data_IF_004197974059
#
_entry.id   IF_004197974059
#
_cell.length_a   1.000
_cell.length_b   1.000
_cell.length_c   1.000
_cell.angle_alpha   90.00
_cell.angle_beta   90.00
_cell.angle_gamma   90.00
#
_symmetry.space_group_name_H-M   'P 1'
#
loop_
_entity.id
_entity.type
_entity.pdbx_description
1 polymer ?
#
# COMPACT_ATOMS: atom_id res chain seq x y z
N UNK A 1 15.96 -20.43 -0.03
CA UNK A 1 14.89 -21.07 -0.38
C UNK A 1 14.32 -19.18 -0.20
N UNK A 2 14.98 -18.24 0.08
CA UNK A 2 14.14 -17.20 0.37
C UNK A 2 14.58 -16.38 -1.61
N UNK A 3 15.66 -16.84 -2.47
CA UNK A 3 15.60 -16.61 -3.56
C UNK A 3 14.72 -17.32 -4.82
N UNK A 4 13.54 -18.36 -4.12
CA UNK A 4 13.32 -19.00 -5.23
C UNK A 4 11.88 -18.07 -5.94
N UNK A 5 11.54 -16.96 -4.81
CA UNK A 5 10.52 -16.49 -4.99
C UNK A 5 10.52 -14.89 -5.74
N UNK A 6 12.33 -14.96 -5.90
CA UNK A 6 12.28 -13.84 -6.91
C UNK A 6 12.04 -13.18 -8.05
N UNK A 7 11.61 -12.27 -8.20
CA UNK A 7 10.99 -11.61 -9.29
C UNK A 7 11.36 -12.45 -10.71
N UNK A 8 12.57 -12.58 -11.22
CA UNK A 8 13.76 -13.37 -12.06
C UNK A 8 13.51 -14.65 -12.25
N UNK A 9 13.48 -15.43 -11.03
CA UNK A 9 13.06 -17.07 -11.00
C UNK A 9 11.54 -17.13 -10.82
N UNK A 10 10.08 -16.12 -11.13
CA UNK A 10 9.01 -16.19 -11.54
C UNK A 10 8.64 -17.01 -12.74
N UNK A 11 7.84 -18.08 -13.04
CA UNK A 11 8.10 -18.93 -13.95
C UNK A 11 7.35 -18.08 -15.14
N UNK A 12 7.72 -17.34 -16.07
CA UNK A 12 6.74 -16.38 -17.18
C UNK A 12 6.22 -17.05 -17.94
N UNK A 13 6.63 -18.54 -18.79
CA UNK A 13 6.01 -19.44 -19.41
C UNK A 13 4.84 -20.28 -18.44
N UNK A 14 3.63 -20.90 -19.36
CA UNK A 14 2.85 -21.70 -18.88
C UNK A 14 2.63 -22.51 -19.90
N UNK A 15 2.03 -23.60 -19.45
CA UNK A 15 1.90 -24.71 -20.47
C UNK A 15 0.84 -25.43 -19.74
N UNK A 16 -0.67 -25.04 -20.40
CA UNK A 16 -1.76 -25.34 -19.97
C UNK A 16 -2.87 -25.98 -21.27
N UNK A 17 -3.59 -26.78 -20.49
CA UNK A 17 -4.66 -27.81 -21.88
C UNK A 17 -6.20 -27.17 -21.17
N UNK A 18 -6.54 -26.26 -21.97
CA UNK A 18 -8.01 -26.16 -22.67
C UNK A 18 -8.73 -26.91 -23.09
N UNK A 19 -9.90 -27.87 -23.20
CA UNK A 19 -10.76 -28.19 -23.76
C UNK A 19 -9.66 -29.93 -23.98
N UNK A 20 -8.44 -30.18 -24.19
CA UNK A 20 -7.62 -30.92 -24.50
C UNK A 20 -6.59 -30.10 -25.46
N UNK A 21 -6.67 -28.79 -25.89
CA UNK A 21 -5.83 -28.57 -26.58
C UNK A 21 -4.78 -28.39 -25.55
N UNK A 22 -3.39 -27.84 -26.22
CA UNK A 22 -2.55 -28.09 -25.38
C UNK A 22 -1.51 -26.27 -25.85
N UNK A 23 -1.61 -25.15 -24.76
CA UNK A 23 -0.98 -23.85 -25.19
C UNK A 23 0.01 -23.88 -24.46
N UNK A 24 1.07 -23.08 -25.22
CA UNK A 24 1.77 -22.04 -24.00
C UNK A 24 1.15 -20.75 -23.71
N UNK A 25 1.88 -19.95 -23.05
CA UNK A 25 0.90 -19.24 -22.50
C UNK A 25 2.52 -18.14 -22.16
N UNK A 26 3.14 -17.18 -22.79
CA UNK A 26 4.37 -16.31 -21.95
C UNK A 26 4.08 -15.15 -21.33
N UNK A 27 4.36 -14.94 -20.06
CA UNK A 27 3.82 -13.63 -19.25
C UNK A 27 5.14 -12.83 -19.26
N UNK A 28 4.68 -11.16 -19.60
CA UNK A 28 5.65 -10.55 -18.73
C UNK A 28 5.97 -10.58 -17.26
N UNK A 29 6.88 -9.40 -16.77
CA UNK A 29 6.84 -9.13 -15.81
C UNK A 29 6.06 -8.95 -14.54
N UNK A 30 5.19 -8.46 -15.20
CA UNK A 30 3.44 -8.13 -14.23
C UNK A 30 2.49 -9.05 -14.32
N UNK A 31 2.57 -10.57 -14.78
CA UNK A 31 1.83 -11.33 -14.73
C UNK A 31 0.89 -11.20 -16.11
N UNK A 32 1.32 -10.00 -16.68
CA UNK A 32 0.02 -9.61 -18.34
C UNK A 32 0.84 -10.75 -19.67
N UNK A 33 -0.12 -10.98 -20.09
CA UNK A 33 0.03 -12.26 -21.44
C UNK A 33 0.89 -11.32 -22.28
N UNK A 34 2.27 -11.72 -23.13
CA UNK A 34 2.77 -11.30 -23.65
C UNK A 34 2.53 -12.12 -25.19
N UNK A 35 2.66 -13.64 -24.72
CA UNK A 35 2.15 -14.26 -26.33
C UNK A 35 1.08 -15.54 -25.51
N UNK A 36 0.20 -16.03 -26.46
CA UNK A 36 0.30 -17.45 -26.52
C UNK A 36 0.41 -18.46 -27.68
N UNK A 37 1.35 -19.48 -28.20
CA UNK A 37 0.91 -20.50 -28.78
C UNK A 37 0.14 -21.69 -29.03
N UNK A 38 -0.53 -22.52 -29.61
CA UNK A 38 -1.04 -23.51 -29.33
C UNK A 38 -0.02 -24.73 -29.65
N UNK A 39 0.17 -25.10 -28.85
CA UNK A 39 1.55 -26.54 -29.19
C UNK A 39 1.14 -28.06 -29.05
N UNK A 40 -0.49 -27.98 -29.22
CA UNK A 40 -1.24 -29.42 -29.63
C UNK A 40 -2.79 -29.33 -29.82
N UNK A 41 -2.97 -29.96 -30.92
CA UNK A 41 -4.58 -30.38 -30.85
C UNK A 41 -4.93 -31.19 -29.77
N UNK A 42 -6.09 -30.96 -29.40
CA UNK A 42 -6.98 -32.20 -28.85
C UNK A 42 -7.03 -33.59 -29.68
N UNK A 43 -6.56 -35.02 -29.03
CA UNK A 43 -6.98 -36.02 -30.07
C UNK A 43 -8.71 -35.90 -30.58
N UNK A 44 -8.99 -36.27 -31.84
CA UNK A 44 -10.08 -36.93 -32.72
C UNK A 44 -10.46 -37.75 -31.63
N UNK A 45 -12.16 -37.41 -31.55
CA UNK A 45 -12.99 -38.50 -31.71
C UNK A 45 -13.08 -39.97 -32.25
N UNK A 46 -13.61 -41.07 -31.96
CA UNK A 46 -13.14 -41.94 -32.92
C UNK A 46 -14.75 -41.59 -33.99
N UNK A 47 -15.29 -41.22 -34.02
CA UNK A 47 -16.23 -40.27 -35.14
C UNK A 47 -15.65 -39.65 -35.99
N UNK A 48 -14.65 -38.38 -35.68
CA UNK A 48 -14.03 -37.68 -36.56
C UNK A 48 -12.59 -38.26 -36.81
N UNK A 49 -11.87 -39.48 -36.70
CA UNK A 49 -11.47 -40.06 -37.65
C UNK A 49 -11.77 -40.76 -38.72
N UNK A 50 -12.77 -41.41 -38.05
CA UNK A 50 -13.89 -41.53 -39.70
C UNK A 50 -13.94 -41.00 -40.52
N UNK A 51 -14.71 -39.79 -40.01
CA UNK A 51 -14.68 -38.57 -40.87
C UNK A 51 -13.69 -37.93 -41.83
N UNK A 52 -12.24 -38.33 -40.93
CA UNK A 52 -11.44 -37.58 -41.41
C UNK A 52 -10.56 -38.72 -42.93
N UNK A 53 -11.11 -39.94 -42.43
CA UNK A 53 -10.32 -40.75 -43.71
C UNK A 53 -11.24 -41.02 -44.44
N UNK A 54 -12.49 -40.36 -44.39
CA UNK A 54 -13.44 -40.14 -45.27
C UNK A 54 -13.33 -39.41 -46.07
N UNK A 55 -12.98 -38.02 -45.83
CA UNK A 55 -13.05 -37.04 -46.33
C UNK A 55 -11.21 -36.91 -46.96
N UNK A 56 -10.21 -37.65 -46.16
CA UNK A 56 -9.10 -37.80 -47.38
C UNK A 56 -9.39 -38.32 -48.32
N UNK A 57 -10.44 -39.64 -48.96
CA UNK A 57 -10.27 -40.18 -49.81
C UNK A 57 -11.55 -39.91 -51.14
N UNK A 58 -11.89 -39.34 -50.20
CA UNK A 58 -13.32 -38.21 -50.87
C UNK A 58 -13.17 -37.00 -50.66
N UNK A 59 -12.44 -36.08 -50.99
CA UNK A 59 -12.43 -34.83 -50.56
C UNK A 59 -13.85 -33.77 -51.02
N UNK A 60 -14.43 -34.08 -51.64
CA UNK A 60 -15.56 -33.20 -52.39
C UNK A 60 -16.81 -33.55 -51.47
N UNK A 61 -16.91 -34.56 -50.92
CA UNK A 61 -18.04 -35.28 -50.68
C UNK A 61 -19.10 -34.04 -49.06
N UNK A 62 -19.72 -33.71 -49.66
CA UNK A 62 -20.28 -32.82 -49.17
C UNK A 62 -21.17 -33.20 -47.26
N UNK A 63 -20.83 -34.56 -47.35
CA UNK A 63 -21.89 -35.28 -46.08
C UNK A 63 -20.70 -35.44 -45.06
N UNK A 64 -19.40 -35.67 -45.19
CA UNK A 64 -18.54 -35.73 -44.51
C UNK A 64 -16.99 -34.50 -45.06
N UNK A 65 -17.38 -33.61 -44.31
CA UNK A 65 -15.83 -32.00 -44.70
C UNK A 65 -14.97 -32.56 -43.86
N UNK A 66 -13.62 -32.27 -43.64
CA UNK A 66 -12.82 -32.20 -43.02
C UNK A 66 -12.86 -31.68 -41.58
N UNK A 67 -12.66 -31.95 -40.38
CA UNK A 67 -13.07 -31.95 -39.24
C UNK A 67 -12.24 -30.14 -38.68
N UNK A 68 -12.86 -29.35 -38.55
CA UNK A 68 -12.46 -27.89 -38.00
C UNK A 68 -11.98 -27.86 -36.84
N UNK A 69 -10.98 -28.32 -36.78
CA UNK A 69 -10.55 -27.83 -35.12
C UNK A 69 -10.09 -26.54 -34.50
N UNK A 70 -10.12 -25.65 -35.55
CA UNK A 70 -9.70 -24.26 -35.19
C UNK A 70 -11.57 -23.30 -34.99
N UNK A 71 -12.55 -24.11 -34.45
CA UNK A 71 -13.68 -23.44 -34.26
C UNK A 71 -13.42 -23.64 -32.69
N UNK A 72 -13.63 -22.27 -31.89
CA UNK A 72 -13.24 -21.71 -30.67
C UNK A 72 -12.24 -21.63 -30.13
N UNK A 73 -11.52 -21.25 -31.52
CA UNK A 73 -10.03 -20.96 -30.78
C UNK A 73 -9.73 -19.93 -29.94
N UNK A 74 -10.62 -18.63 -30.28
CA UNK A 74 -10.40 -17.43 -29.78
C UNK A 74 -10.69 -17.88 -28.30
N UNK A 75 -12.02 -18.38 -27.63
CA UNK A 75 -12.57 -18.57 -26.72
C UNK A 75 -11.40 -19.52 -26.09
N UNK A 76 -11.00 -20.28 -26.32
CA UNK A 76 -9.76 -21.22 -25.65
C UNK A 76 -8.82 -20.50 -25.55
N UNK A 77 -8.08 -19.59 -26.31
CA UNK A 77 -6.97 -18.75 -25.88
C UNK A 77 -7.59 -17.65 -24.62
N UNK A 78 -8.36 -17.12 -25.21
CA UNK A 78 -9.19 -16.56 -23.58
C UNK A 78 -9.13 -17.23 -22.36
N UNK A 79 -9.90 -18.38 -22.15
CA UNK A 79 -9.45 -19.30 -21.84
C UNK A 79 -8.12 -19.57 -21.00
N UNK A 80 -7.11 -19.99 -22.09
CA UNK A 80 -5.39 -20.26 -21.59
C UNK A 80 -5.20 -19.03 -20.89
N UNK A 81 -5.61 -17.25 -21.46
CA UNK A 81 -4.52 -16.48 -21.04
C UNK A 81 -5.26 -16.02 -19.42
N UNK A 82 -6.80 -16.15 -19.07
CA UNK A 82 -6.75 -16.10 -17.47
C UNK A 82 -6.19 -17.61 -16.81
N UNK A 83 -6.45 -18.34 -17.23
CA UNK A 83 -5.84 -19.61 -16.44
C UNK A 83 -5.08 -18.83 -15.89
N UNK A 84 -3.74 -18.57 -17.24
CA UNK A 84 -2.17 -18.22 -16.63
C UNK A 84 -2.20 -17.08 -16.30
N UNK A 85 -2.98 -15.94 -15.92
CA UNK A 85 -2.58 -14.88 -14.96
C UNK A 85 -3.25 -15.08 -14.04
N UNK A 86 -4.60 -16.26 -13.80
CA UNK A 86 -4.73 -16.53 -12.30
C UNK A 86 -3.56 -17.20 -11.85
N UNK A 87 -2.97 -18.07 -12.46
CA UNK A 87 -1.99 -19.00 -11.69
C UNK A 87 -0.54 -18.16 -11.61
N UNK A 88 -0.23 -17.35 -12.15
CA UNK A 88 0.73 -16.05 -12.06
C UNK A 88 -0.26 -14.82 -10.53
N UNK A 89 -1.39 -14.88 -10.36
CA UNK A 89 -1.36 -14.79 -9.03
C UNK A 89 -1.99 -15.12 -8.14
N UNK A 90 -1.63 -16.19 -8.06
CA UNK A 90 -1.83 -17.73 -7.16
C UNK A 90 -0.11 -17.70 -6.23
N UNK A 91 0.82 -17.54 -7.59
CA UNK A 91 2.30 -17.19 -6.66
C UNK A 91 2.34 -16.49 -5.59
N UNK A 92 2.87 -17.17 -4.58
CA UNK A 92 3.13 -16.55 -3.21
C UNK A 92 3.54 -15.28 -3.48
N UNK A 93 4.65 -14.41 -3.87
CA UNK A 93 4.07 -12.91 -3.92
C UNK A 93 3.13 -11.93 -4.01
N UNK A 94 2.45 -12.28 -4.77
CA UNK A 94 1.65 -11.83 -5.56
C UNK A 94 0.05 -12.05 -4.75
N UNK A 95 0.17 -13.03 -3.77
CA UNK A 95 -1.10 -13.49 -2.92
C UNK A 95 -1.09 -12.19 -1.94
N UNK A 96 -2.73 -11.93 -1.89
CA UNK A 96 -2.46 -10.66 -0.90
C UNK A 96 -3.85 -10.89 0.52
N UNK A 97 -4.15 -12.48 0.26
CA UNK A 97 -4.85 -12.66 1.24
C UNK A 97 -4.60 -13.82 2.18
N UNK A 98 -4.59 -13.56 3.59
CA UNK A 98 -3.37 -14.42 4.16
C UNK A 98 -4.31 -15.36 5.31
N UNK A 99 -4.01 -16.38 5.38
CA UNK A 99 -4.75 -17.05 6.75
C UNK A 99 -3.36 -17.12 7.81
N UNK A 100 -4.00 -16.33 9.03
CA UNK A 100 -3.20 -16.12 10.14
C UNK A 100 -3.73 -17.14 11.85
N UNK A 101 -2.77 -17.44 12.04
CA UNK A 101 -3.36 -18.06 13.14
C UNK A 101 -2.82 -17.43 14.32
N UNK A 102 -3.54 -17.05 15.14
CA UNK A 102 -2.74 -16.64 16.34
C UNK A 102 -3.56 -16.57 17.55
N UNK A 103 -2.91 -17.29 18.60
CA UNK A 103 -3.18 -17.94 20.02
C UNK A 103 -4.42 -18.72 19.63
N UNK A 104 -4.65 -20.13 18.83
CA UNK A 104 -5.65 -20.57 18.22
C UNK A 104 -6.86 -19.87 17.35
N UNK A 105 -6.71 -18.86 17.49
CA UNK A 105 -7.85 -18.19 16.37
C UNK A 105 -7.44 -17.81 14.72
N UNK A 106 -8.09 -18.18 13.80
CA UNK A 106 -8.01 -18.01 12.50
C UNK A 106 -8.23 -16.63 12.05
N UNK A 107 -7.37 -15.73 11.30
CA UNK A 107 -8.01 -14.75 10.87
C UNK A 107 -7.36 -14.33 9.09
N UNK A 108 -8.14 -14.11 8.50
CA UNK A 108 -8.00 -13.92 6.83
C UNK A 108 -7.97 -12.18 6.90
N UNK A 109 -6.21 -12.03 5.94
CA UNK A 109 -6.18 -10.63 6.67
C UNK A 109 -5.92 -10.59 4.72
N UNK A 110 -6.74 -9.74 4.51
CA UNK A 110 -6.35 -8.93 3.12
C UNK A 110 -5.32 -7.74 3.21
N UNK A 111 -4.54 -7.58 2.38
CA UNK A 111 -3.65 -6.41 1.56
C UNK A 111 -3.84 -5.95 0.44
N UNK A 112 -3.52 -4.70 0.68
CA UNK A 112 -3.21 -4.20 -0.71
C UNK A 112 -2.03 -4.56 -1.63
N UNK A 113 -1.30 -3.95 -2.41
CA UNK A 113 -0.32 -4.03 -3.21
C UNK A 113 0.70 -3.35 -3.11
N UNK A 114 0.84 -2.75 -1.66
CA UNK A 114 2.12 -2.01 -0.70
C UNK A 114 2.01 -2.31 0.37
N UNK A 115 0.88 -3.59 1.23
CA UNK A 115 1.03 -3.76 2.27
C UNK A 115 -0.09 -3.25 3.20
N UNK A 116 -0.86 -2.16 2.90
CA UNK A 116 -1.65 -2.02 3.60
C UNK A 116 -3.42 -3.09 3.51
N UNK A 117 -3.58 -2.74 4.94
CA UNK A 117 -5.03 -3.42 5.47
C UNK A 117 -6.26 -3.17 4.54
N UNK A 118 -6.47 -4.02 4.06
CA UNK A 118 -7.86 -3.80 3.58
C UNK A 118 -8.88 -3.96 4.03
N UNK A 119 -8.56 -5.48 5.08
CA UNK A 119 -9.81 -6.56 5.71
C UNK A 119 -8.87 -7.27 6.65
N UNK A 120 -10.01 -7.42 7.93
CA UNK A 120 -9.52 -8.32 8.98
C UNK A 120 -10.21 -8.84 9.05
N UNK A 121 -10.59 -10.34 9.06
CA UNK A 121 -11.87 -11.20 9.42
C UNK A 121 -11.21 -12.32 10.30
N UNK A 122 -12.07 -12.25 11.66
CA UNK A 122 -11.94 -13.64 12.28
C UNK A 122 -12.39 -14.85 11.67
N UNK A 123 -12.09 -16.06 10.90
CA UNK A 123 -12.87 -16.90 10.77
C UNK A 123 -12.71 -18.27 11.38
N UNK A 124 -12.33 -18.68 12.91
CA UNK A 124 -12.44 -19.44 13.61
C UNK A 124 -11.75 -18.76 14.89
N UNK A 125 -12.13 -19.65 15.48
CA UNK A 125 -11.96 -19.64 17.33
C UNK A 125 -11.24 -20.01 17.78
N UNK A 126 -10.39 -20.39 18.79
CA UNK A 126 -9.10 -21.64 19.52
C UNK A 126 -10.55 -22.84 19.66
N UNK A 127 -10.06 -23.99 20.16
CA UNK A 127 -10.59 -24.97 20.38
C UNK A 127 -11.78 -24.94 21.23
N UNK A 128 -12.37 -25.28 21.83
CA UNK A 128 -13.73 -24.67 22.96
C UNK A 128 -13.28 -26.11 23.76
N UNK A 129 -13.17 -25.49 24.91
CA UNK A 129 -12.55 -27.05 25.86
C UNK A 129 -14.04 -27.67 26.04
N UNK A 130 -14.04 -28.97 26.90
CA UNK A 130 -14.60 -29.80 27.07
C UNK A 130 -16.52 -29.57 28.05
N UNK A 131 -16.17 -28.29 28.91
CA UNK A 131 -17.15 -27.94 29.66
C UNK A 131 -17.67 -26.61 28.38
N UNK A 132 -16.70 -25.75 28.00
CA UNK A 132 -17.89 -24.58 27.25
C UNK A 132 -18.12 -25.66 25.75
N UNK A 133 -17.71 -26.09 25.39
CA UNK A 133 -18.46 -26.66 24.42
C UNK A 133 -20.30 -27.05 24.88
N UNK A 134 -20.12 -28.24 26.57
CA UNK A 134 -21.27 -28.02 26.87
C UNK A 134 -22.13 -26.62 26.95
N UNK A 135 -21.42 -25.77 27.84
CA UNK A 135 -22.45 -24.79 27.73
C UNK A 135 -22.56 -23.77 26.61
N UNK A 136 -21.96 -23.96 25.22
CA UNK A 136 -22.17 -23.27 24.41
C UNK A 136 -23.36 -24.32 23.43
N UNK A 137 -23.26 -25.78 23.69
CA UNK A 137 -24.66 -26.50 23.50
C UNK A 137 -25.82 -26.04 23.76
N UNK A 138 -25.67 -25.33 25.35
CA UNK A 138 -26.85 -25.38 26.17
C UNK A 138 -27.43 -23.71 25.62
N UNK A 139 -26.46 -22.74 25.44
CA UNK A 139 -26.67 -21.45 24.80
C UNK A 139 -27.49 -21.33 23.93
N UNK A 140 -27.35 -22.45 22.43
CA UNK A 140 -27.60 -22.71 21.25
C UNK A 140 -29.05 -23.12 20.97
N UNK A 141 -29.07 -24.27 21.64
CA UNK A 141 -30.36 -25.14 21.45
C UNK A 141 -31.51 -24.79 22.79
N UNK A 142 -30.63 -24.33 23.92
CA UNK A 142 -32.11 -24.05 24.83
C UNK A 142 -32.39 -22.63 25.17
N UNK A 143 -31.26 -21.63 24.85
CA UNK A 143 -31.64 -20.22 25.33
C UNK A 143 -31.16 -19.39 23.94
N UNK A 144 -31.53 -20.14 22.74
CA UNK A 144 -31.04 -19.43 21.64
C UNK A 144 -30.42 -18.57 20.96
N UNK A 145 -29.35 -18.37 21.62
CA UNK A 145 -28.57 -17.20 22.00
C UNK A 145 -27.68 -17.64 20.38
N UNK A 146 -27.50 -16.31 19.80
CA UNK A 146 -26.44 -16.11 18.56
C UNK A 146 -25.61 -16.95 19.07
N UNK A 147 -24.05 -17.11 17.68
CA UNK A 147 -22.80 -17.39 18.07
C UNK A 147 -22.33 -16.13 18.43
N UNK A 148 -22.30 -14.94 18.10
CA UNK A 148 -21.96 -13.75 18.45
C UNK A 148 -21.77 -13.58 20.71
N UNK A 149 -23.18 -14.15 20.97
CA UNK A 149 -23.33 -13.77 21.97
C UNK A 149 -22.87 -15.16 23.10
N UNK A 150 -22.73 -16.74 22.27
CA UNK A 150 -22.43 -17.32 22.97
C UNK A 150 -20.66 -17.16 23.01
N UNK A 151 -19.96 -16.61 22.10
CA UNK A 151 -18.75 -16.10 21.96
C UNK A 151 -18.58 -14.91 23.46
N UNK A 152 -19.10 -13.70 23.37
CA UNK A 152 -19.41 -13.05 24.41
C UNK A 152 -19.41 -13.50 25.86
N UNK A 153 -20.30 -14.45 26.05
CA UNK A 153 -20.90 -15.07 27.31
C UNK A 153 -19.36 -16.36 27.81
N UNK A 154 -18.58 -16.84 26.33
CA UNK A 154 -16.91 -17.67 26.66
C UNK A 154 -15.51 -17.16 26.88
N UNK A 155 -15.99 -15.06 26.80
CA UNK A 155 -15.06 -14.28 26.75
C UNK A 155 -13.90 -14.71 25.81
N UNK A 156 -14.24 -15.41 24.39
CA UNK A 156 -13.55 -15.67 23.15
C UNK A 156 -13.33 -14.07 22.18
N UNK A 157 -13.69 -13.19 22.93
CA UNK A 157 -13.72 -11.59 22.38
C UNK A 157 -12.81 -10.88 23.22
N UNK A 158 -12.62 -11.32 24.30
CA UNK A 158 -11.47 -10.81 25.04
C UNK A 158 -10.06 -10.79 24.46
N UNK A 159 -9.60 -9.90 24.11
CA UNK A 159 -8.19 -9.51 23.34
C UNK A 159 -7.91 -9.25 22.06
N UNK A 160 -9.59 -9.76 21.55
CA UNK A 160 -9.41 -9.60 19.87
C UNK A 160 -8.82 -8.37 19.43
N UNK A 161 -8.64 -7.16 19.74
CA UNK A 161 -7.90 -6.39 18.81
C UNK A 161 -6.47 -6.18 19.02
N UNK A 162 -5.95 -6.56 20.07
CA UNK A 162 -4.29 -7.78 20.05
C UNK A 162 -4.32 -8.69 18.66
N UNK A 163 -5.42 -9.67 18.97
CA UNK A 163 -5.09 -10.74 18.31
C UNK A 163 -5.01 -10.28 16.90
N UNK A 164 -6.01 -9.26 16.55
CA UNK A 164 -6.01 -8.73 15.13
C UNK A 164 -5.15 -8.24 14.35
N UNK A 165 -4.42 -7.08 15.57
CA UNK A 165 -3.29 -6.40 15.15
C UNK A 165 -2.51 -6.74 14.80
N UNK A 166 -1.66 -8.53 15.95
CA UNK A 166 -0.65 -9.34 15.60
C UNK A 166 -0.89 -10.47 14.18
N UNK A 167 -2.52 -10.51 13.89
CA UNK A 167 -2.63 -10.84 12.35
C UNK A 167 -2.23 -10.32 11.66
N UNK A 168 -2.34 -8.84 11.48
CA UNK A 168 -2.30 -7.85 10.41
C UNK A 168 -0.64 -7.89 10.00
N UNK A 169 0.09 -7.36 11.47
CA UNK A 169 1.54 -7.68 11.55
C UNK A 169 1.92 -9.09 10.91
N UNK A 170 1.91 -10.50 11.39
CA UNK A 170 2.11 -11.18 10.76
C UNK A 170 2.00 -11.15 9.09
N UNK A 171 0.64 -11.00 8.74
CA UNK A 171 0.64 -10.64 7.35
C UNK A 171 1.56 -9.89 6.33
N UNK A 172 1.46 -8.61 7.09
CA UNK A 172 2.57 -7.67 6.37
C UNK A 172 4.32 -8.01 6.27
N UNK A 173 4.59 -8.77 7.77
CA UNK A 173 5.92 -9.52 7.87
C UNK A 173 6.02 -10.46 6.48
N UNK A 174 5.22 -11.39 6.36
CA UNK A 174 5.09 -12.40 4.89
C UNK A 174 5.01 -11.18 3.88
N UNK A 175 4.29 -10.76 3.47
CA UNK A 175 3.77 -9.76 2.43
C UNK A 175 5.42 -9.06 1.80
N UNK A 176 6.04 -8.45 3.04
CA UNK A 176 7.50 -7.67 3.13
C UNK A 176 8.73 -8.92 2.82
N UNK A 177 8.25 -10.21 3.20
CA UNK A 177 9.42 -10.84 3.07
C UNK A 177 10.04 -11.35 1.83
N UNK A 178 8.95 -11.19 0.64
CA UNK A 178 9.51 -11.30 -0.52
C UNK A 178 10.01 -9.55 -1.09
N UNK A 179 10.81 -10.07 -2.18
CA UNK A 179 11.71 -8.89 -2.88
C UNK A 179 10.89 -8.09 -3.78
N UNK A 180 9.99 -8.89 -4.38
CA UNK A 180 9.17 -8.06 -5.39
C UNK A 180 7.75 -7.21 -4.88
N UNK A 181 7.79 -7.26 -3.76
CA UNK A 181 6.41 -6.30 -2.81
C UNK A 181 7.76 -5.44 -2.63
N UNK A 182 8.76 -5.53 -1.62
CA UNK A 182 9.67 -4.67 -1.45
C UNK A 182 10.15 -3.64 -2.35
N UNK A 183 10.59 -4.12 -3.45
CA UNK A 183 10.77 -3.54 -4.69
C UNK A 183 9.45 -2.25 -5.69
N UNK A 184 8.11 -3.04 -5.10
CA UNK A 184 7.17 -2.22 -5.76
C UNK A 184 6.94 -1.06 -4.46
N UNK A 185 7.35 -1.86 -3.56
CA UNK A 185 7.12 -0.17 -2.37
C UNK A 185 8.16 0.97 -2.57
N UNK A 186 9.63 -0.18 -3.01
CA UNK A 186 10.74 0.88 -2.94
C UNK A 186 10.26 2.02 -3.99
N UNK A 187 10.02 1.38 -5.15
CA UNK A 187 9.63 1.94 -6.38
C UNK A 187 8.22 3.20 -6.39
N UNK A 188 7.20 2.75 -5.58
CA UNK A 188 5.74 3.46 -6.38
C UNK A 188 5.85 4.38 -4.70
N UNK A 189 6.20 4.12 -3.44
CA UNK A 189 6.20 4.84 -2.45
C UNK A 189 7.74 5.58 -2.34
N UNK A 190 8.90 4.86 -1.58
CA UNK A 190 9.58 5.34 -1.06
C UNK A 190 10.46 6.36 -2.10
N UNK A 191 10.76 6.16 -2.92
CA UNK A 191 11.59 7.08 -3.87
C UNK A 191 10.67 8.16 -4.61
N UNK A 192 9.55 7.72 -4.70
CA UNK A 192 8.93 9.14 -4.85
C UNK A 192 8.04 10.29 -3.90
N UNK A 193 8.52 9.35 -2.26
CA UNK A 193 8.41 10.22 -1.10
C UNK A 193 9.87 11.21 -1.32
N UNK A 194 10.66 10.20 -1.75
CA UNK A 194 11.82 10.92 -1.97
C UNK A 194 11.97 12.14 -2.67
N UNK A 195 11.83 11.83 -3.95
CA UNK A 195 11.36 12.67 -5.24
C UNK A 195 11.03 14.38 -4.51
N UNK A 196 9.38 13.86 -3.71
CA UNK A 196 8.62 15.06 -3.79
C UNK A 196 9.68 16.01 -2.46
N UNK A 197 10.44 15.07 -1.55
CA UNK A 197 11.08 15.79 -0.17
C UNK A 197 12.22 16.32 -1.24
N UNK A 198 12.55 15.82 -1.98
CA UNK A 198 13.63 16.88 -3.06
C UNK A 198 13.28 18.05 -3.89
N UNK A 199 12.19 18.13 -4.21
CA UNK A 199 11.53 19.04 -5.27
C UNK A 199 11.11 20.07 -3.79
N UNK A 200 10.23 19.63 -3.01
CA UNK A 200 10.21 20.54 -1.95
C UNK A 200 12.14 21.32 -1.45
N UNK A 201 12.93 20.73 -1.19
CA UNK A 201 14.14 20.88 -0.98
C UNK A 201 14.40 22.31 -2.16
N UNK A 202 14.64 21.56 -3.25
CA UNK A 202 15.02 22.62 -4.72
C UNK A 202 13.99 23.90 -4.50
N UNK A 203 12.98 24.31 -4.70
CA UNK A 203 11.72 24.98 -3.77
C UNK A 203 12.20 25.89 -2.76
N UNK A 204 12.14 25.35 -1.67
CA UNK A 204 12.02 26.41 -0.66
C UNK A 204 13.75 26.88 -0.53
N UNK A 205 14.57 26.20 -0.93
CA UNK A 205 15.90 25.76 -0.83
C UNK A 205 16.16 27.65 -1.83
N UNK A 206 15.52 27.87 -2.81
CA UNK A 206 15.68 29.38 -3.60
C UNK A 206 16.09 30.27 -2.61
N UNK A 207 14.99 29.99 -1.10
CA UNK A 207 15.52 31.50 -0.65
C UNK A 207 15.75 30.96 0.63
N UNK A 208 15.79 29.54 1.16
CA UNK A 208 17.02 29.34 2.70
C UNK A 208 18.19 28.46 1.99
N UNK A 209 18.88 29.04 0.63
CA UNK A 209 20.10 28.42 0.45
C UNK A 209 20.10 26.85 0.46
N UNK A 210 21.20 26.93 0.26
CA UNK A 210 22.18 24.76 -0.05
C UNK A 210 22.15 24.44 1.20
N UNK A 211 22.52 24.75 2.42
CA UNK A 211 21.73 24.38 3.44
C UNK A 211 20.76 23.86 3.87
N UNK A 212 19.41 24.16 3.57
CA UNK A 212 17.98 23.78 3.60
C UNK A 212 18.24 22.82 2.54
N UNK A 213 18.94 22.89 1.30
CA UNK A 213 18.63 21.97 0.18
C UNK A 213 19.50 20.53 0.47
N UNK A 214 20.68 20.60 1.12
CA UNK A 214 21.49 19.65 1.95
C UNK A 214 20.20 18.63 2.64
N UNK A 215 20.23 19.65 3.71
CA UNK A 215 19.13 18.51 4.86
C UNK A 215 18.10 18.25 4.12
N UNK A 216 16.79 18.53 3.13
CA UNK A 216 16.15 18.04 2.50
C UNK A 216 16.76 16.88 1.67
N UNK A 217 17.42 16.85 0.97
CA UNK A 217 18.53 15.63 0.14
C UNK A 217 18.85 14.40 1.42
N UNK A 218 19.12 14.73 2.82
CA UNK A 218 19.65 13.77 3.59
C UNK A 218 17.93 13.18 4.12
N UNK A 219 16.94 14.27 4.56
CA UNK A 219 15.71 13.78 4.57
C UNK A 219 15.25 12.62 3.10
N UNK A 220 15.53 13.28 2.03
CA UNK A 220 15.15 12.48 0.62
C UNK A 220 15.68 10.66 0.92
N UNK A 221 17.07 10.91 1.43
CA UNK A 221 17.85 9.67 1.65
C UNK A 221 17.16 8.36 2.77
N UNK A 222 17.43 9.08 3.77
CA UNK A 222 17.00 8.34 4.84
C UNK A 222 15.09 7.63 4.32
N UNK A 223 14.22 8.65 3.77
CA UNK A 223 13.28 8.15 3.05
C UNK A 223 13.22 6.79 1.95
N UNK A 224 14.22 7.72 1.52
CA UNK A 224 14.81 6.41 0.24
C UNK A 224 15.42 5.12 0.92
N UNK A 225 15.90 5.06 2.01
CA UNK A 225 16.42 3.97 2.62
C UNK A 225 15.60 3.73 3.99
N UNK A 226 14.48 3.48 4.01
CA UNK A 226 13.48 3.59 5.00
C UNK A 226 12.88 1.83 4.79
N UNK A 227 13.37 1.05 3.75
CA UNK A 227 12.85 -0.30 3.75
C UNK A 227 13.49 -1.29 4.69
N UNK A 228 12.45 -1.32 5.56
CA UNK A 228 12.57 -3.06 6.68
C UNK A 228 12.71 -2.21 7.70
N UNK A 229 11.99 -0.42 8.34
CA UNK A 229 12.03 0.37 9.36
C UNK A 229 10.61 0.63 9.58
N UNK A 230 10.33 0.81 10.63
CA UNK A 230 9.60 1.45 11.33
C UNK A 230 9.03 3.12 11.49
N UNK A 231 8.12 3.69 11.62
CA UNK A 231 8.20 4.85 12.07
C UNK A 231 8.20 4.83 13.74
N UNK A 232 8.95 6.44 13.93
CA UNK A 232 9.55 6.54 14.91
C UNK A 232 8.06 6.53 15.67
N UNK A 233 7.78 6.53 17.63
CA UNK A 233 7.34 6.20 18.27
C UNK A 233 6.44 8.26 18.07
N UNK A 234 5.35 7.72 18.28
CA UNK A 234 4.60 9.63 18.81
C UNK A 234 5.37 10.54 19.57
N UNK A 235 5.76 10.40 20.92
CA UNK A 235 6.68 10.46 22.19
C UNK A 235 8.01 11.28 21.47
N UNK A 236 8.42 9.96 20.55
CA UNK A 236 10.02 10.48 19.89
C UNK A 236 9.69 11.61 18.83
N UNK A 237 8.78 11.50 17.92
CA UNK A 237 8.01 12.34 16.73
C UNK A 237 7.90 13.62 17.61
N UNK A 238 7.46 13.88 18.55
CA UNK A 238 6.75 15.03 19.20
C UNK A 238 8.02 16.23 19.61
N UNK A 239 8.51 15.02 20.59
CA UNK A 239 10.04 15.64 21.05
C UNK A 239 10.97 15.92 20.02
N UNK A 240 11.24 15.54 19.12
CA UNK A 240 12.03 15.78 17.78
C UNK A 240 11.54 17.27 17.28
N UNK A 241 10.21 17.20 17.11
CA UNK A 241 9.53 18.29 16.30
C UNK A 241 9.26 19.42 17.30
N UNK A 242 9.31 19.20 18.66
CA UNK A 242 9.19 20.64 19.24
C UNK A 242 10.46 21.31 19.55
N UNK A 243 11.11 20.46 19.58
CA UNK A 243 12.98 20.98 19.48
C UNK A 243 13.34 22.38 18.42
N UNK A 244 12.63 21.98 16.81
CA UNK A 244 12.61 22.79 16.09
C UNK A 244 11.64 23.83 16.39
N UNK A 245 10.33 23.71 16.66
CA UNK A 245 9.40 24.42 16.90
C UNK A 245 9.00 25.85 17.94
N UNK A 246 10.50 24.94 19.04
CA UNK A 246 11.22 25.88 20.18
C UNK A 246 11.94 27.37 20.22
N UNK A 247 12.60 26.74 18.74
CA UNK A 247 13.55 27.80 18.56
C UNK A 247 12.98 29.12 18.41
N UNK A 248 13.62 30.43 18.93
CA UNK A 248 13.21 31.56 18.58
C UNK A 248 13.08 31.91 16.90
N UNK A 249 13.76 31.39 16.21
CA UNK A 249 13.77 31.70 15.22
C UNK A 249 12.85 31.21 14.21
N UNK A 250 12.13 30.36 14.91
CA UNK A 250 10.27 29.93 14.13
C UNK A 250 9.07 30.38 14.56
N UNK A 251 9.47 31.74 15.15
CA UNK A 251 8.48 32.62 15.97
C UNK A 251 8.16 33.31 14.41
N UNK A 252 6.32 32.38 14.13
CA UNK A 252 5.82 32.94 13.31
C UNK A 252 5.08 34.16 13.48
N UNK A 253 5.39 35.39 13.00
CA UNK A 253 4.21 36.68 12.94
C UNK A 253 2.59 36.26 12.68
N UNK A 254 2.34 37.31 12.98
CA UNK A 254 0.53 36.92 13.13
C UNK A 254 0.06 37.51 11.33
N UNK A 255 0.90 37.70 10.48
CA UNK A 255 0.33 38.09 8.91
C UNK A 255 1.19 37.05 8.34
N UNK A 256 2.07 35.99 8.48
CA UNK A 256 2.40 35.41 7.97
C UNK A 256 1.62 34.01 8.75
N UNK A 257 1.58 33.59 9.93
CA UNK A 257 0.24 32.66 10.41
C UNK A 257 -1.43 32.87 9.39
N UNK A 258 -1.68 34.72 9.56
CA UNK A 258 -2.76 34.43 8.96
C UNK A 258 -2.43 33.99 7.49
N UNK A 259 -1.30 34.53 6.63
CA UNK A 259 -1.53 33.55 4.97
C UNK A 259 -1.20 32.59 5.20
N UNK A 260 -0.55 31.75 6.05
CA UNK A 260 -0.94 30.08 6.14
C UNK A 260 -1.96 29.45 6.15
N UNK A 261 -2.55 29.94 6.91
CA UNK A 261 -4.40 29.52 7.43
C UNK A 261 -5.30 29.81 6.36
N UNK A 262 -4.72 30.72 5.49
CA UNK A 262 -5.82 31.27 4.18
C UNK A 262 -5.34 30.53 3.43
N UNK A 263 -4.24 29.96 3.12
CA UNK A 263 -3.48 29.29 2.05
C UNK A 263 -4.18 27.48 2.59
N UNK A 264 -4.00 27.02 3.88
CA UNK A 264 -4.91 25.93 3.98
C UNK A 264 -5.96 25.90 3.78
N UNK A 265 -7.04 27.02 4.49
CA UNK A 265 -8.26 26.97 3.70
C UNK A 265 -8.50 27.14 2.67
N UNK A 266 -7.44 27.51 1.46
CA UNK A 266 -8.47 27.37 0.05
C UNK A 266 -7.51 26.00 -0.32
N UNK A 267 -7.16 25.27 0.74
CA UNK A 267 -6.93 23.98 -0.32
C UNK A 267 -7.54 22.80 -0.22
N UNK A 268 -7.87 22.52 -1.66
CA UNK A 268 -8.64 21.83 -1.85
C UNK A 268 -9.00 20.16 -1.91
N UNK A 269 -9.46 19.72 -0.63
CA UNK A 269 -9.10 18.33 -0.41
C UNK A 269 -9.49 17.66 -1.71
N UNK A 270 -10.81 17.35 -2.26
CA UNK A 270 -11.14 16.83 -3.51
C UNK A 270 -9.69 16.83 -4.85
N UNK A 271 -9.45 17.92 -5.17
CA UNK A 271 -8.71 17.99 -5.83
C UNK A 271 -7.35 17.40 -5.89
N UNK A 272 -6.73 17.60 -4.74
CA UNK A 272 -5.38 17.21 -3.87
C UNK A 272 -5.60 15.63 -4.14
N UNK A 273 -6.72 15.17 -3.54
CA UNK A 273 -6.38 13.39 -3.57
C UNK A 273 -6.90 12.72 -5.13
N UNK A 274 -7.12 13.22 -6.25
CA UNK A 274 -6.78 13.12 -7.17
C UNK A 274 -5.97 13.47 -7.94
N UNK A 275 -4.79 14.47 -7.16
CA UNK A 275 -3.63 14.47 -7.92
C UNK A 275 -2.66 13.36 -6.99
N UNK A 276 -2.67 13.07 -6.14
CA UNK A 276 -2.09 12.20 -5.39
C UNK A 276 -2.14 10.92 -5.89
N UNK A 277 -3.38 10.78 -6.20
CA UNK A 277 -4.02 8.80 -6.97
C UNK A 277 -3.36 8.80 -8.33
N UNK A 278 -2.98 10.35 -9.12
CA UNK A 278 -2.11 10.38 -10.42
C UNK A 278 -0.74 10.11 -10.41
N UNK A 279 0.06 11.06 -9.27
CA UNK A 279 1.24 10.96 -8.63
C UNK A 279 2.12 9.44 -8.41
N UNK A 280 1.10 8.84 -7.79
CA UNK A 280 1.02 7.34 -7.56
C UNK A 280 0.31 6.25 -7.23
N UNK A 281 0.03 5.06 -7.97
CA UNK A 281 -1.13 4.14 -7.23
C UNK A 281 -1.26 4.02 -6.24
N UNK A 282 0.31 3.64 -5.12
CA UNK A 282 0.46 3.62 -3.55
C UNK A 282 -0.33 4.63 -2.41
N UNK A 283 -0.94 5.98 -3.66
CA UNK A 283 -1.79 6.62 -2.86
C UNK A 283 -3.36 6.69 -3.09
N UNK A 284 -3.36 5.61 -3.73
CA UNK A 284 -5.03 5.65 -4.16
C UNK A 284 -5.51 4.21 -3.10
N UNK A 285 -5.33 5.15 -1.30
CA UNK A 285 -5.64 4.47 -0.41
C UNK A 285 -7.05 4.77 -0.20
N UNK A 286 -7.89 3.99 0.59
CA UNK A 286 -9.09 4.45 1.00
C UNK A 286 -9.68 5.77 2.11
N UNK A 287 -10.57 6.90 1.28
CA UNK A 287 -10.57 8.03 1.50
C UNK A 287 -9.81 8.86 1.78
N UNK A 288 -9.19 9.12 0.56
CA UNK A 288 -7.84 10.19 0.40
C UNK A 288 -8.25 11.22 0.71
N UNK A 289 -9.40 11.70 0.03
CA UNK A 289 -9.89 12.88 0.50
C UNK A 289 -10.45 13.78 1.72
N UNK A 290 -10.87 12.28 2.72
CA UNK A 290 -10.95 12.69 4.38
C UNK A 290 -9.74 13.30 4.72
N UNK A 291 -8.79 12.03 4.42
CA UNK A 291 -7.25 11.91 5.16
C UNK A 291 -6.66 13.68 4.50
N UNK A 292 -6.45 14.24 3.72
CA UNK A 292 -6.33 15.67 2.94
C UNK A 292 -6.78 16.54 3.92
N UNK A 293 -8.28 16.24 4.33
CA UNK A 293 -8.90 17.13 4.98
C UNK A 293 -8.71 17.52 6.38
N UNK A 294 -8.20 16.14 6.67
CA UNK A 294 -7.99 16.25 8.61
C UNK A 294 -6.76 16.69 8.17
N UNK A 295 -5.58 16.73 7.83
CA UNK A 295 -4.02 17.24 7.42
C UNK A 295 -4.09 18.51 7.62
N UNK A 296 -5.22 19.13 6.73
CA UNK A 296 -5.68 20.68 6.09
C UNK A 296 -5.87 20.82 7.61
N UNK A 297 -7.20 20.61 8.41
CA UNK A 297 -7.42 21.15 9.66
C UNK A 297 -6.71 21.21 11.04
N UNK A 298 -5.86 19.91 10.68
CA UNK A 298 -4.60 19.81 11.29
C UNK A 298 -3.71 20.56 11.70
N UNK A 299 -3.37 21.26 10.48
CA UNK A 299 -2.13 22.08 9.97
C UNK A 299 -2.72 23.23 10.46
N UNK A 300 -4.10 23.73 10.40
CA UNK A 300 -4.56 24.91 10.52
C UNK A 300 -4.59 25.14 12.04
N UNK A 301 -4.76 23.88 12.55
CA UNK A 301 -4.81 23.98 14.24
C UNK A 301 -2.80 24.25 14.58
N UNK A 302 -2.45 23.61 14.12
CA UNK A 302 -0.64 23.63 14.38
C UNK A 302 -0.14 24.98 14.12
N UNK A 303 -0.87 26.04 13.15
CA UNK A 303 -0.23 27.47 13.17
C UNK A 303 -0.89 28.45 13.60
N UNK A 304 -2.29 28.09 14.11
CA UNK A 304 -3.24 28.81 15.10
C UNK A 304 -2.72 28.84 16.53
N UNK A 305 -2.30 27.61 16.94
CA UNK A 305 -2.10 27.03 18.55
C UNK A 305 -0.98 27.23 19.10
N UNK A 306 0.01 26.45 17.66
CA UNK A 306 1.16 25.86 18.08
C UNK A 306 1.18 24.49 18.35
N UNK A 307 0.01 23.75 18.54
CA UNK A 307 0.33 22.26 18.72
C UNK A 307 -0.51 21.53 17.78
N UNK A 308 1.22 20.72 17.18
CA UNK A 308 1.19 19.76 15.96
C UNK A 308 1.09 18.56 16.49
N UNK A 309 0.63 17.87 17.61
CA UNK A 309 0.53 16.74 18.33
C UNK A 309 -0.33 16.22 17.57
N UNK A 310 -2.03 16.90 17.40
CA UNK A 310 -3.08 16.58 16.51
C UNK A 310 -2.59 16.14 14.97
N UNK A 311 -1.64 16.39 14.27
CA UNK A 311 -1.64 16.59 12.98
C UNK A 311 -0.53 15.12 13.16
N UNK A 312 0.48 15.20 13.97
CA UNK A 312 1.24 13.92 13.77
C UNK A 312 0.39 12.76 14.40
N UNK A 313 -0.78 12.62 15.69
CA UNK A 313 -1.47 11.73 15.67
C UNK A 313 -2.48 11.03 14.42
N UNK A 314 -2.97 12.14 13.60
CA UNK A 314 -3.29 11.33 12.34
C UNK A 314 -2.46 10.39 11.39
N UNK A 315 -1.34 10.55 11.70
CA UNK A 315 -0.23 10.04 10.46
C UNK A 315 -0.76 8.44 11.51
N UNK A 316 -0.23 8.39 12.70
CA UNK A 316 -0.35 6.93 13.45
C UNK A 316 -2.01 6.72 13.15
N UNK A 317 -2.80 7.15 13.42
CA UNK A 317 -4.64 6.93 13.11
C UNK A 317 -4.39 5.90 11.77
N UNK A 318 -3.43 6.42 10.76
CA UNK A 318 -3.77 6.32 9.54
C UNK A 318 -2.90 4.11 9.67
N UNK A 319 -1.85 4.47 10.34
CA UNK A 319 -1.08 3.10 10.86
C UNK A 319 -1.79 2.42 11.36
N UNK A 320 -2.44 2.43 12.54
CA UNK A 320 -3.26 1.30 13.15
C UNK A 320 -4.54 1.40 12.30
N UNK A 321 -5.08 2.35 11.61
CA UNK A 321 -6.42 1.66 10.97
C UNK A 321 -5.78 0.66 9.81
N UNK A 322 -4.63 0.22 9.92
CA UNK A 322 -4.57 -0.76 8.55
C UNK A 322 -3.34 -0.26 7.62
N UNK A 323 -3.05 1.19 7.30
CA UNK A 323 -2.04 1.71 6.29
C UNK A 323 -0.88 1.11 6.62
N UNK A 324 -0.12 0.84 6.02
CA UNK A 324 1.28 0.51 5.43
C UNK A 324 2.29 1.94 5.96
N UNK A 325 3.10 1.48 6.82
CA UNK A 325 3.54 3.26 7.77
C UNK A 325 4.25 3.55 6.56
N UNK A 326 5.00 2.72 5.85
CA UNK A 326 5.80 3.61 4.49
C UNK A 326 4.93 4.26 3.37
N UNK A 327 3.70 3.72 3.19
CA UNK A 327 2.33 4.26 2.46
C UNK A 327 1.89 5.46 3.27
N UNK A 328 1.77 5.86 4.57
CA UNK A 328 1.30 6.95 5.50
C UNK A 328 2.32 7.90 5.31
N UNK A 329 3.65 7.86 5.39
CA UNK A 329 4.50 8.58 5.52
C UNK A 329 4.87 9.16 3.85
N UNK A 330 4.40 8.31 2.75
CA UNK A 330 4.54 8.84 1.53
C UNK A 330 3.30 9.33 1.23
N UNK A 331 2.18 9.33 1.81
CA UNK A 331 0.81 9.78 1.59
C UNK A 331 0.46 11.59 2.25
N UNK A 332 1.41 11.47 3.66
CA UNK A 332 1.68 12.56 4.17
C UNK A 332 2.78 13.92 3.91
N UNK A 333 3.92 13.20 3.15
CA UNK A 333 5.16 14.11 2.43
C UNK A 333 4.03 14.59 1.44
N UNK A 334 3.05 13.79 0.67
CA UNK A 334 2.78 14.35 -0.72
C UNK A 334 1.93 14.93 -0.57
N UNK A 335 0.82 14.74 0.59
CA UNK A 335 0.16 15.98 0.57
C UNK A 335 0.46 17.32 1.19
N UNK A 336 1.68 17.57 2.02
CA UNK A 336 2.43 18.68 2.75
C UNK A 336 2.96 19.21 1.34
N UNK A 337 3.88 18.58 0.62
CA UNK A 337 4.44 18.85 -0.95
C UNK A 337 3.64 19.75 -1.46
N UNK A 338 2.00 19.02 -1.68
CA UNK A 338 1.56 19.59 -2.55
C UNK A 338 0.94 21.17 -1.99
N UNK A 339 0.15 21.20 -0.52
CA UNK A 339 0.64 22.43 0.13
C UNK A 339 1.72 23.74 0.04
N UNK A 340 2.95 22.97 -0.29
CA UNK A 340 3.61 23.76 -0.17
C UNK A 340 4.07 24.47 -1.93
N UNK A 341 3.44 23.88 -2.58
CA UNK A 341 3.77 24.17 -4.26
C UNK A 341 2.83 25.21 -4.48
N UNK A 342 1.23 24.68 -3.56
CA UNK A 342 0.35 26.17 -4.08
C UNK A 342 0.61 27.62 -3.18
N UNK A 343 1.60 27.11 -2.07
CA UNK A 343 2.10 28.91 -1.86
C UNK A 343 2.79 29.73 -2.35
N UNK A 344 2.16 30.68 -2.85
CA UNK A 344 2.50 31.81 -3.74
C UNK A 344 3.45 32.73 -2.70
N UNK A 345 3.69 33.77 -3.50
CA UNK A 345 5.08 34.84 -3.02
C UNK A 345 5.49 35.50 -1.72
N UNK A 346 4.85 35.85 -0.29
CA UNK A 346 5.81 35.63 0.55
C UNK A 346 6.45 34.55 0.61
N UNK A 347 7.84 35.48 0.61
CA UNK A 347 9.04 34.32 1.09
C UNK A 347 8.95 33.78 2.41
N UNK A 348 8.74 34.72 3.26
CA UNK A 348 8.44 34.18 4.90
C UNK A 348 7.99 32.95 5.35
N UNK A 349 6.62 32.74 4.26
CA UNK A 349 5.89 32.06 4.64
C UNK A 349 6.15 31.21 4.28
N UNK A 350 6.33 30.98 2.85
CA UNK A 350 6.96 29.37 2.11
C UNK A 350 8.25 29.34 2.90
N UNK A 351 9.64 29.94 3.45
CA UNK A 351 10.45 29.55 4.10
C UNK A 351 9.92 28.69 5.74
N UNK A 352 9.20 29.35 6.52
CA UNK A 352 8.61 28.72 7.49
C UNK A 352 7.47 27.59 7.44
N UNK A 353 6.65 27.54 5.95
CA UNK A 353 6.42 26.52 5.68
C UNK A 353 7.31 25.38 5.83
N UNK A 354 8.22 25.49 4.78
CA UNK A 354 9.11 24.73 4.10
C UNK A 354 10.06 23.80 5.77
N UNK A 355 10.33 24.71 6.36
CA UNK A 355 10.84 24.32 7.63
C UNK A 355 10.35 23.77 8.51
N UNK A 356 9.07 23.92 8.67
CA UNK A 356 7.87 22.86 9.41
C UNK A 356 7.57 21.67 8.58
N UNK A 357 7.39 21.82 7.30
CA UNK A 357 6.95 20.56 6.70
C UNK A 357 8.46 19.96 6.28
N UNK A 358 9.13 19.92 6.42
CA UNK A 358 10.78 19.39 6.59
C UNK A 358 10.92 18.71 7.96
N UNK A 359 10.78 19.50 8.81
CA UNK A 359 10.53 18.96 10.17
C UNK A 359 9.99 17.77 10.40
N UNK A 360 8.43 18.58 9.89
CA UNK A 360 7.45 17.06 10.32
C UNK A 360 7.67 15.80 9.06
N UNK A 361 8.61 15.95 8.20
CA UNK A 361 8.38 14.65 7.76
C UNK A 361 9.42 14.02 8.18
N UNK A 362 11.11 14.68 8.83
CA UNK A 362 12.07 13.97 9.17
C UNK A 362 12.36 13.69 10.74
N UNK A 363 10.77 13.81 11.34
CA UNK A 363 10.92 13.48 12.94
C UNK A 363 9.79 11.94 12.61
N UNK A 364 9.77 11.82 11.76
CA UNK A 364 8.89 10.67 11.61
C UNK A 364 10.20 9.29 11.02
N UNK A 365 11.66 9.61 10.46
CA UNK A 365 11.97 8.95 9.23
C UNK A 365 13.55 8.77 9.63
N UNK A 366 13.87 10.12 10.50
CA UNK A 366 15.21 10.59 10.69
C UNK A 366 15.86 10.06 11.85
N UNK A 367 17.24 10.29 11.93
CA UNK A 367 17.81 10.47 13.14
C UNK A 367 17.43 11.95 13.34
N UNK A 368 17.82 12.03 15.15
CA UNK A 368 17.89 13.68 15.58
C UNK A 368 18.38 14.28 15.18
N UNK A 369 19.82 13.59 14.23
CA UNK A 369 21.03 14.82 13.85
C UNK A 369 20.54 15.84 12.75
N UNK A 370 19.46 15.01 12.08
CA UNK A 370 19.09 15.58 10.81
C UNK A 370 18.63 16.65 10.63
N UNK A 371 17.71 16.65 12.23
CA UNK A 371 16.46 17.88 12.60
C UNK A 371 17.26 18.79 13.55
N UNK A 372 18.58 18.54 13.99
CA UNK A 372 19.95 19.28 14.79
C UNK A 372 20.26 20.26 13.82
N UNK A 373 20.68 19.41 12.32
CA UNK A 373 21.18 20.32 11.33
C UNK A 373 20.40 21.59 11.35
N UNK A 374 19.32 20.81 10.68
CA UNK A 374 17.60 21.82 10.83
C UNK A 374 17.84 23.15 11.36
N UNK A 375 18.08 22.35 12.18
CA UNK A 375 18.11 23.56 13.82
C UNK A 375 18.92 24.76 13.74
N UNK A 376 20.47 24.16 13.66
CA UNK A 376 21.31 25.21 14.15
C UNK A 376 22.11 25.30 12.75
N UNK A 377 21.96 25.02 11.62
CA UNK A 377 22.41 25.31 10.24
C UNK A 377 22.01 26.50 9.33
N UNK A 378 19.95 25.67 9.31
CA UNK A 378 19.20 26.17 8.91
C UNK A 378 18.24 27.52 9.23
N UNK A 379 17.87 27.19 10.45
CA UNK A 379 17.34 28.34 11.40
C UNK A 379 18.26 29.48 11.72
N UNK A 380 19.47 28.94 12.34
CA UNK A 380 20.25 29.93 12.93
C UNK A 380 20.85 31.03 11.81
N UNK A 381 21.01 30.74 10.37
CA UNK A 381 21.69 31.37 9.46
C UNK A 381 20.73 32.38 8.77
N UNK A 382 19.74 32.54 9.21
CA UNK A 382 18.60 33.83 9.30
C UNK A 382 18.79 34.75 10.30
N UNK A 383 20.42 35.41 10.12
CA UNK A 383 20.29 36.60 10.73
C UNK A 383 20.81 37.34 9.94
#
# INVERSE_FOLDING_TARGET
MATKWDKANLPKELNLTIDGYKYRVTLNDNGTVKSIKQTAVRPYTKKENLQNVVAKANPDNPKYPPVDLSKGESQRQDNARKQAQAAWNNLPPNVRSFNVNVDEYHYSVTLDDYGSVTSVKRTAVRPLAKWEKGKAGIMEKIQHKTQKETYDTLKLNEGESQRQDKAKKAAQDVFNSFSMNRDRVQSDVLNKTAEIVSDMGEKVGVHLGEKYKAVAKEIANDIKNFQGKTLRTHEQTMASLNKILANPGMKINKGDKDALVNAWKSFKASDTAKKLENMSRAFKVADVALKVEKVREKSIHGYETGNWGPLMLEVESWVVGGLAARVALGLFSAILGSFLITLGTPVIAVDLAGIIIAASIAAWVSDDKVLDKLNNEVIRSAQ
#
